data_IF_893484862469
#
_entry.id   IF_893484862469
#
_cell.length_a   1.000
_cell.length_b   1.000
_cell.length_c   1.000
_cell.angle_alpha   90.00
_cell.angle_beta   90.00
_cell.angle_gamma   90.00
#
_symmetry.space_group_name_H-M   'P 1'
#
loop_
_entity.id
_entity.type
_entity.pdbx_description
1 polymer ?
#
# COMPACT_ATOMS: atom_id res chain seq x y z
N UNK A 1 34.78 -5.17 11.15
CA UNK A 1 34.75 -4.45 10.39
C UNK A 1 34.00 -4.79 9.09
N UNK A 2 33.40 -4.06 9.19
CA UNK A 2 32.06 -4.17 8.45
C UNK A 2 32.53 -3.87 6.47
N UNK A 3 32.79 -5.28 5.67
CA UNK A 3 33.32 -4.85 4.24
C UNK A 3 31.66 -4.45 3.70
N UNK A 4 32.22 -3.16 2.66
CA UNK A 4 30.88 -2.84 2.38
C UNK A 4 30.01 -3.80 0.74
N UNK A 5 28.91 -3.96 1.07
CA UNK A 5 28.33 -4.78 0.31
C UNK A 5 28.24 -4.26 -1.27
N UNK A 6 28.65 -5.38 -2.39
CA UNK A 6 29.26 -4.51 -3.84
C UNK A 6 27.96 -3.78 -4.41
N UNK A 7 28.96 -2.83 -4.99
CA UNK A 7 28.04 -1.65 -5.70
C UNK A 7 26.88 -2.58 -7.02
N UNK A 8 27.54 -3.73 -7.24
CA UNK A 8 27.23 -4.50 -8.59
C UNK A 8 25.79 -4.82 -8.57
N UNK A 9 25.15 -5.17 -7.20
CA UNK A 9 23.24 -5.62 -6.90
C UNK A 9 22.47 -4.14 -7.57
N UNK A 10 23.21 -3.44 -7.01
CA UNK A 10 22.52 -1.68 -7.07
C UNK A 10 22.21 -1.19 -8.82
N UNK A 11 23.38 -2.01 -9.46
CA UNK A 11 23.59 -1.45 -11.22
C UNK A 11 22.22 -2.44 -11.70
N UNK A 12 22.04 -3.77 -11.51
CA UNK A 12 21.14 -4.78 -12.07
C UNK A 12 19.97 -4.14 -12.33
N UNK A 13 19.59 -3.51 -10.92
CA UNK A 13 17.87 -3.00 -10.72
C UNK A 13 17.31 -2.23 -11.70
N UNK A 14 18.97 -1.02 -11.83
CA UNK A 14 18.59 0.03 -12.84
C UNK A 14 18.92 0.16 -14.05
N UNK A 15 19.28 -1.48 -14.86
CA UNK A 15 19.75 -1.26 -15.94
C UNK A 15 17.98 -2.58 -16.44
N UNK A 16 17.43 -2.81 -15.50
CA UNK A 16 16.10 -3.70 -16.79
C UNK A 16 14.99 -2.33 -16.36
N UNK A 17 15.44 -1.22 -15.84
CA UNK A 17 14.22 -0.36 -16.14
C UNK A 17 14.21 0.54 -17.69
N UNK A 18 15.23 0.29 -18.01
CA UNK A 18 15.32 1.12 -19.29
C UNK A 18 15.23 0.66 -20.88
N UNK A 19 15.20 -0.88 -20.80
CA UNK A 19 14.78 -1.65 -22.08
C UNK A 19 13.44 -2.31 -22.66
N UNK A 20 12.17 -1.56 -21.80
CA UNK A 20 11.09 -1.90 -22.74
C UNK A 20 10.41 -0.83 -22.52
N UNK A 21 11.03 0.26 -23.78
CA UNK A 21 10.60 1.11 -24.34
C UNK A 21 9.96 -0.05 -25.92
N UNK A 22 8.79 -0.53 -25.98
CA UNK A 22 8.53 -1.74 -27.62
C UNK A 22 7.54 -0.42 -27.85
N UNK A 23 8.16 -0.23 -28.98
CA UNK A 23 7.66 0.63 -30.36
C UNK A 23 6.37 0.18 -30.49
N UNK A 24 5.20 0.58 -30.15
CA UNK A 24 3.96 0.75 -30.44
C UNK A 24 3.91 0.81 -32.21
N UNK A 25 3.02 -0.06 -32.87
CA UNK A 25 3.16 0.26 -34.19
C UNK A 25 1.80 1.77 -34.26
N UNK A 26 2.84 2.75 -35.67
CA UNK A 26 2.11 3.55 -35.70
C UNK A 26 0.90 3.27 -36.62
N UNK A 27 0.06 3.25 -35.72
CA UNK A 27 -1.83 2.74 -36.47
C UNK A 27 -2.05 4.51 -37.55
N UNK A 28 -2.29 4.68 -38.85
CA UNK A 28 -2.28 5.46 -39.54
C UNK A 28 -3.75 6.12 -38.93
N UNK A 29 -3.45 7.39 -38.66
CA UNK A 29 -4.90 8.49 -38.48
C UNK A 29 -5.70 7.96 -39.62
N UNK A 30 -6.95 7.60 -39.27
CA UNK A 30 -7.95 7.36 -40.29
C UNK A 30 -8.71 8.91 -40.36
N UNK A 31 -8.45 9.99 -41.34
CA UNK A 31 -9.21 11.19 -41.35
C UNK A 31 -10.60 11.38 -41.93
N UNK A 32 -11.06 11.58 -40.80
CA UNK A 32 -12.43 12.26 -40.81
C UNK A 32 -12.21 13.21 -40.28
N UNK A 33 -11.58 14.66 -41.37
CA UNK A 33 -11.38 16.27 -40.50
C UNK A 33 -12.90 16.73 -40.55
N UNK A 34 -14.03 16.25 -39.80
CA UNK A 34 -14.65 17.50 -39.30
C UNK A 34 -14.00 18.70 -38.91
N UNK A 35 -14.84 20.20 -38.64
CA UNK A 35 -14.50 20.98 -38.89
C UNK A 35 -13.56 21.03 -36.86
N UNK A 36 -12.30 21.60 -36.73
CA UNK A 36 -12.21 21.67 -35.43
C UNK A 36 -12.66 22.58 -34.58
N UNK A 37 -13.52 22.15 -33.43
CA UNK A 37 -13.84 23.25 -32.52
C UNK A 37 -12.89 23.71 -31.39
N UNK A 38 -12.33 24.98 -31.52
CA UNK A 38 -11.58 25.73 -30.35
C UNK A 38 -12.44 26.40 -29.24
N UNK A 39 -12.96 26.00 -28.28
CA UNK A 39 -14.18 26.64 -27.34
C UNK A 39 -12.97 26.95 -26.19
N UNK A 40 -12.92 28.45 -25.40
CA UNK A 40 -12.27 28.87 -25.07
C UNK A 40 -13.16 29.68 -23.19
N UNK A 41 -12.67 29.16 -22.05
CA UNK A 41 -13.28 29.64 -21.14
C UNK A 41 -12.89 30.51 -19.95
N UNK A 42 -12.97 31.76 -19.60
CA UNK A 42 -12.73 32.39 -18.67
C UNK A 42 -13.71 33.37 -17.59
N UNK A 43 -12.92 33.59 -17.21
CA UNK A 43 -14.44 34.43 -15.93
C UNK A 43 -14.75 32.99 -15.09
N UNK A 44 -16.13 33.27 -14.64
CA UNK A 44 -17.15 32.58 -14.17
C UNK A 44 -18.11 31.30 -15.80
N UNK A 45 -18.24 30.07 -15.74
CA UNK A 45 -18.78 29.34 -16.27
C UNK A 45 -20.02 28.40 -15.56
N UNK A 46 -20.72 28.84 -15.79
CA UNK A 46 -21.85 28.10 -15.47
C UNK A 46 -22.67 27.14 -16.27
N UNK A 47 -22.63 25.48 -15.52
CA UNK A 47 -23.17 24.75 -16.46
C UNK A 47 -24.23 23.56 -15.71
N UNK A 48 -25.39 23.76 -15.77
CA UNK A 48 -26.68 23.73 -15.42
C UNK A 48 -26.79 21.82 -15.80
N UNK A 49 -26.75 21.56 -17.17
CA UNK A 49 -26.62 20.61 -17.81
C UNK A 49 -25.65 19.88 -17.90
N UNK A 50 -24.20 19.82 -17.56
CA UNK A 50 -23.06 19.29 -18.01
C UNK A 50 -22.76 20.07 -19.03
N UNK A 51 -21.22 19.36 -19.54
CA UNK A 51 -20.57 19.93 -20.82
C UNK A 51 -19.94 18.96 -21.31
N UNK A 52 -19.75 18.27 -22.85
CA UNK A 52 -19.38 17.45 -23.76
C UNK A 52 -18.33 17.89 -24.42
N UNK A 53 -17.07 17.51 -24.19
CA UNK A 53 -16.24 18.30 -25.57
C UNK A 53 -15.85 16.84 -25.82
N UNK A 54 -16.54 17.59 -27.65
CA UNK A 54 -16.99 16.31 -28.50
C UNK A 54 -15.71 15.94 -29.66
N UNK A 55 -15.35 14.45 -29.54
CA UNK A 55 -14.59 14.02 -30.46
C UNK A 55 -14.12 14.81 -31.43
N UNK A 56 -12.75 15.26 -31.82
CA UNK A 56 -12.31 16.16 -32.32
C UNK A 56 -12.03 17.69 -31.86
N UNK A 57 -12.77 18.12 -31.21
CA UNK A 57 -13.22 19.69 -30.32
C UNK A 57 -12.10 19.95 -29.23
N UNK A 58 -11.43 20.74 -29.10
CA UNK A 58 -10.38 21.33 -28.05
C UNK A 58 -11.20 22.30 -26.97
N UNK A 59 -11.13 22.03 -25.72
CA UNK A 59 -11.60 22.88 -24.43
C UNK A 59 -10.37 23.63 -24.14
N UNK A 60 -10.39 24.84 -23.80
CA UNK A 60 -9.58 25.52 -23.22
C UNK A 60 -9.86 26.42 -22.53
N UNK A 61 -9.60 25.81 -20.52
CA UNK A 61 -9.88 26.57 -19.31
C UNK A 61 -8.67 27.72 -19.14
N UNK A 62 -8.49 29.16 -19.41
CA UNK A 62 -7.71 29.98 -18.77
C UNK A 62 -7.50 30.13 -17.05
N UNK A 63 -6.62 30.60 -16.90
CA UNK A 63 -6.02 30.75 -15.20
C UNK A 63 -7.46 31.62 -14.43
N UNK A 64 -7.69 31.34 -13.29
CA UNK A 64 -8.66 32.23 -12.53
C UNK A 64 -9.60 31.81 -13.32
N UNK A 65 -10.12 30.93 -13.89
CA UNK A 65 -11.92 31.07 -14.25
C UNK A 65 -12.38 29.70 -13.08
N UNK A 66 -13.94 30.11 -12.74
CA UNK A 66 -14.56 29.40 -12.00
C UNK A 66 -15.85 28.35 -12.96
N UNK A 67 -15.75 26.98 -12.54
CA UNK A 67 -16.35 26.55 -13.18
C UNK A 67 -17.17 25.60 -12.05
N UNK A 68 -18.87 25.93 -12.57
CA UNK A 68 -19.64 25.83 -11.28
C UNK A 68 -20.52 24.76 -11.86
N UNK A 69 -20.78 23.26 -11.72
CA UNK A 69 -21.38 22.32 -12.60
C UNK A 69 -22.69 22.51 -11.44
N UNK A 70 -23.92 21.71 -12.27
CA UNK A 70 -25.14 21.16 -11.29
C UNK A 70 -25.22 19.95 -10.73
N UNK A 71 -25.91 19.36 -9.79
CA UNK A 71 -26.06 18.75 -8.79
C UNK A 71 -25.94 16.90 -9.93
N UNK A 72 -25.21 16.01 -9.81
CA UNK A 72 -24.81 14.73 -10.35
C UNK A 72 -24.72 14.89 -12.09
N UNK A 73 -23.94 16.68 -11.94
CA UNK A 73 -23.22 16.83 -13.46
C UNK A 73 -22.28 16.79 -13.88
N UNK A 74 -21.48 16.59 -15.00
CA UNK A 74 -19.90 16.10 -15.48
C UNK A 74 -19.79 17.28 -16.74
N UNK A 75 -18.22 17.10 -16.97
CA UNK A 75 -17.37 17.35 -17.81
C UNK A 75 -16.84 16.19 -19.09
N UNK A 76 -17.60 16.29 -19.26
CA UNK A 76 -17.26 14.77 -20.42
C UNK A 76 -16.30 14.73 -21.73
N UNK A 77 -15.31 14.59 -21.48
CA UNK A 77 -13.86 14.88 -22.40
C UNK A 77 -13.81 13.06 -23.52
N UNK A 78 -14.34 13.72 -24.82
CA UNK A 78 -13.80 12.74 -25.70
C UNK A 78 -13.04 13.56 -26.95
N UNK A 79 -12.94 14.54 -26.40
CA UNK A 79 -11.86 15.65 -27.50
C UNK A 79 -10.73 15.90 -26.61
N UNK A 80 -10.36 16.93 -27.15
CA UNK A 80 -9.08 17.78 -25.90
C UNK A 80 -9.39 18.83 -24.80
N UNK A 81 -9.05 18.63 -23.32
CA UNK A 81 -9.65 19.40 -23.25
C UNK A 81 -7.82 19.73 -22.33
N UNK A 82 -7.79 21.40 -21.85
CA UNK A 82 -6.54 22.22 -21.66
C UNK A 82 -6.82 23.00 -20.94
N UNK A 83 -6.69 22.53 -19.12
CA UNK A 83 -6.78 23.26 -18.15
C UNK A 83 -5.28 23.97 -17.62
N UNK A 84 -5.55 25.36 -17.92
CA UNK A 84 -4.12 25.95 -17.87
C UNK A 84 -3.92 27.19 -16.67
N UNK A 85 -4.60 26.69 -15.02
CA UNK A 85 -4.27 27.26 -13.86
C UNK A 85 -3.07 27.63 -13.62
N UNK A 86 -2.87 28.59 -12.72
CA UNK A 86 -1.57 29.13 -12.52
C UNK A 86 -1.53 28.83 -10.47
N UNK A 87 0.08 28.83 -9.85
CA UNK A 87 -0.38 28.44 -8.53
C UNK A 87 -0.67 30.02 -8.24
N UNK A 88 -1.15 30.81 -8.35
CA UNK A 88 -1.32 32.08 -8.27
C UNK A 88 -2.93 32.97 -8.79
N UNK A 89 -3.27 31.87 -9.82
CA UNK A 89 -4.71 32.11 -9.98
C UNK A 89 -5.09 30.60 -11.07
N UNK A 90 -5.45 29.31 -9.79
CA UNK A 90 -5.71 28.18 -10.30
C UNK A 90 -7.15 28.19 -10.58
N UNK A 91 -7.76 27.11 -11.38
CA UNK A 91 -9.42 27.18 -11.96
C UNK A 91 -9.49 26.30 -10.71
N UNK A 92 -10.94 26.80 -10.42
CA UNK A 92 -12.15 26.05 -9.49
C UNK A 92 -12.82 25.33 -10.39
N UNK A 93 -13.25 24.02 -10.08
CA UNK A 93 -14.29 23.56 -10.29
C UNK A 93 -14.66 23.27 -8.84
N UNK A 94 -16.56 23.55 -8.98
CA UNK A 94 -17.30 23.49 -8.14
C UNK A 94 -18.70 23.36 -8.15
N UNK A 95 -19.47 22.90 -7.09
CA UNK A 95 -20.64 22.64 -7.32
C UNK A 95 -21.78 23.70 -7.26
N UNK A 96 -22.73 24.34 -7.81
CA UNK A 96 -23.56 24.94 -7.62
C UNK A 96 -24.83 25.18 -6.13
N UNK A 97 -24.61 23.38 -6.24
CA UNK A 97 -25.76 22.78 -5.34
C UNK A 97 -25.87 21.40 -5.33
N UNK A 98 -25.34 20.28 -4.23
CA UNK A 98 -25.12 19.42 -4.01
C UNK A 98 -23.47 18.83 -4.49
N UNK A 99 -23.51 17.81 -5.24
CA UNK A 99 -22.34 16.94 -5.48
C UNK A 99 -22.78 17.13 -7.00
N UNK A 100 -21.43 17.28 -7.69
CA UNK A 100 -21.05 16.74 -9.09
C UNK A 100 -19.91 15.73 -8.90
N UNK A 101 -20.50 14.92 -10.59
CA UNK A 101 -19.45 13.88 -11.34
C UNK A 101 -18.34 14.73 -11.45
N UNK A 102 -17.82 15.59 -11.47
CA UNK A 102 -16.48 15.90 -11.76
C UNK A 102 -16.06 16.09 -13.48
N UNK A 103 -14.50 15.34 -13.65
CA UNK A 103 -14.52 15.30 -15.36
C UNK A 103 -14.15 14.05 -15.71
N UNK A 104 -14.65 13.73 -16.37
CA UNK A 104 -14.43 12.25 -17.35
C UNK A 104 -13.89 12.30 -18.61
N UNK A 105 -12.57 12.00 -18.76
CA UNK A 105 -11.96 11.12 -20.21
C UNK A 105 -11.88 10.04 -20.04
N UNK A 106 -12.60 10.14 -21.51
CA UNK A 106 -13.07 8.72 -22.29
C UNK A 106 -12.20 8.15 -22.99
N UNK A 107 -12.03 7.00 -23.35
CA UNK A 107 -10.87 6.27 -24.33
C UNK A 107 -10.70 6.91 -25.52
N UNK A 108 -11.97 7.57 -25.78
CA UNK A 108 -11.42 8.46 -27.25
C UNK A 108 -10.93 10.28 -27.08
N UNK A 109 -10.44 10.08 -25.87
CA UNK A 109 -9.62 11.42 -25.98
C UNK A 109 -8.35 10.77 -25.42
N UNK A 110 -7.48 9.62 -25.93
CA UNK A 110 -7.04 8.77 -25.47
C UNK A 110 -5.51 9.58 -26.99
N UNK A 111 -4.58 9.65 -26.47
CA UNK A 111 -3.67 10.42 -27.64
C UNK A 111 -3.56 12.04 -27.66
N UNK A 112 -4.53 12.17 -27.95
CA UNK A 112 -5.17 13.71 -27.54
C UNK A 112 -4.35 15.07 -27.05
N UNK A 113 -3.33 14.27 -25.77
CA UNK A 113 -2.72 15.62 -24.98
C UNK A 113 -3.24 16.46 -24.29
N UNK A 114 -4.66 15.86 -23.37
CA UNK A 114 -5.18 16.37 -22.64
C UNK A 114 -4.30 16.89 -21.11
N UNK A 115 -4.41 18.12 -20.93
CA UNK A 115 -3.73 18.48 -19.82
C UNK A 115 -4.63 19.13 -18.92
N UNK A 116 -4.20 18.97 -17.44
CA UNK A 116 -4.70 20.11 -16.49
C UNK A 116 -3.32 19.82 -15.39
N UNK A 117 -3.64 21.68 -15.61
CA UNK A 117 -2.59 22.19 -14.80
C UNK A 117 -2.92 23.38 -13.38
N UNK A 118 -3.12 22.94 -12.30
CA UNK A 118 -3.35 23.68 -11.29
C UNK A 118 -4.70 24.03 -11.26
N UNK A 119 -5.40 22.53 -11.00
CA UNK A 119 -6.90 22.69 -10.69
C UNK A 119 -7.53 22.29 -9.03
N UNK A 120 -8.69 22.64 -8.55
CA UNK A 120 -9.24 22.81 -7.38
C UNK A 120 -9.96 22.01 -7.80
N UNK A 121 -10.26 21.32 -7.09
CA UNK A 121 -11.79 20.65 -7.21
C UNK A 121 -12.88 20.39 -6.00
N UNK A 122 -13.62 20.72 -5.91
CA UNK A 122 -14.49 21.00 -4.40
C UNK A 122 -16.02 20.24 -4.61
N UNK A 123 -16.31 19.25 -3.41
CA UNK A 123 -17.44 19.05 -2.92
C UNK A 123 -18.13 18.18 -4.26
N UNK A 124 -17.12 17.26 -4.65
CA UNK A 124 -17.58 16.21 -5.77
C UNK A 124 -18.02 14.44 -5.57
N UNK A 125 -18.99 14.47 -6.20
CA UNK A 125 -19.21 12.55 -5.85
C UNK A 125 -17.74 12.45 -6.65
N UNK A 126 -16.76 12.35 -7.99
CA UNK A 126 -15.74 11.98 -8.26
C UNK A 126 -15.17 13.29 -8.88
N UNK A 127 -14.02 13.43 -8.56
CA UNK A 127 -13.16 14.28 -9.32
C UNK A 127 -13.03 14.35 -10.43
N UNK A 128 -11.93 13.21 -10.58
CA UNK A 128 -11.42 12.91 -11.89
C UNK A 128 -11.40 11.56 -12.53
N UNK A 129 -12.21 10.95 -13.24
CA UNK A 129 -12.24 9.91 -13.93
C UNK A 129 -11.65 9.56 -15.36
N UNK A 130 -10.94 8.86 -15.61
CA UNK A 130 -9.93 8.19 -16.47
C UNK A 130 -10.59 6.74 -17.06
N UNK A 131 -11.18 6.97 -17.83
CA UNK A 131 -11.24 5.85 -19.38
C UNK A 131 -10.23 5.37 -20.00
N UNK A 132 -9.27 4.71 -20.18
CA UNK A 132 -8.68 4.10 -21.02
C UNK A 132 -8.04 5.41 -22.00
N UNK A 133 -7.47 6.34 -20.94
CA UNK A 133 -6.94 7.82 -22.05
C UNK A 133 -5.82 8.22 -21.09
N UNK A 134 -5.07 8.73 -21.61
CA UNK A 134 -3.41 8.94 -20.99
C UNK A 134 -3.54 10.33 -20.63
N UNK A 135 -4.11 11.35 -19.71
CA UNK A 135 -4.28 12.92 -19.55
C UNK A 135 -3.06 12.88 -19.25
N UNK A 136 -2.46 14.23 -18.71
CA UNK A 136 -1.49 15.01 -17.86
C UNK A 136 -1.91 15.54 -16.54
N UNK A 137 -1.91 15.03 -15.61
CA UNK A 137 -2.89 15.53 -14.24
C UNK A 137 -1.02 16.39 -13.21
N UNK A 138 -1.12 17.71 -13.90
CA UNK A 138 -0.33 18.34 -13.00
C UNK A 138 -0.76 19.36 -12.22
N UNK A 139 -0.51 19.35 -10.53
CA UNK A 139 -1.13 20.34 -9.25
C UNK A 139 -2.33 20.48 -9.18
N UNK A 140 -2.77 19.22 -9.14
CA UNK A 140 -4.54 18.28 -9.29
C UNK A 140 -4.53 18.76 -7.77
N UNK A 141 -5.53 19.75 -7.06
CA UNK A 141 -6.06 19.10 -5.42
C UNK A 141 -7.80 18.55 -5.79
N UNK A 142 -8.13 18.20 -5.04
CA UNK A 142 -9.21 17.20 -5.06
C UNK A 142 -9.64 17.75 -3.26
N UNK A 143 -10.59 18.33 -2.96
CA UNK A 143 -11.19 18.46 -1.43
C UNK A 143 -12.84 18.06 -1.35
N UNK A 144 -12.84 16.75 -0.50
CA UNK A 144 -14.49 16.56 0.01
C UNK A 144 -14.72 15.50 -1.52
N UNK A 145 -14.33 14.88 -2.07
CA UNK A 145 -15.12 13.63 -3.12
C UNK A 145 -15.46 12.73 -2.07
N UNK A 146 -16.54 12.75 -2.07
CA UNK A 146 -17.31 11.63 -1.39
C UNK A 146 -16.99 10.33 -1.92
N UNK A 147 -17.01 9.88 -3.09
CA UNK A 147 -16.76 7.98 -3.67
C UNK A 147 -15.34 8.30 -4.03
N UNK A 148 -14.80 8.44 -4.95
CA UNK A 148 -13.36 8.79 -5.28
C UNK A 148 -12.72 10.27 -5.71
N UNK A 149 -11.66 10.33 -5.68
CA UNK A 149 -11.19 11.69 -5.80
C UNK A 149 -10.28 11.90 -7.65
N UNK A 150 -10.10 10.73 -6.96
CA UNK A 150 -9.12 10.06 -8.64
C UNK A 150 -9.42 8.61 -9.23
N UNK A 151 -10.01 8.53 -10.13
CA UNK A 151 -10.54 6.87 -10.30
C UNK A 151 -9.91 6.64 -11.68
N UNK A 152 -8.97 5.74 -11.75
CA UNK A 152 -8.20 5.22 -12.85
C UNK A 152 -8.70 3.72 -13.60
N UNK A 153 -9.34 3.44 -14.40
CA UNK A 153 -9.50 2.23 -14.74
C UNK A 153 -9.48 2.10 -16.54
N UNK A 154 -9.91 0.78 -17.13
CA UNK A 154 -9.47 0.72 -18.64
C UNK A 154 -8.57 0.82 -19.06
N UNK A 155 -7.75 0.11 -18.69
CA UNK A 155 -6.09 0.19 -19.29
C UNK A 155 -5.57 1.58 -19.03
N UNK A 156 -5.81 3.11 -18.49
CA UNK A 156 -5.92 4.09 -18.26
C UNK A 156 -4.15 3.89 -17.49
N UNK A 157 -3.17 5.18 -18.22
CA UNK A 157 -1.96 5.16 -17.89
C UNK A 157 -1.68 6.87 -17.73
N UNK A 158 -2.53 7.84 -17.16
CA UNK A 158 -2.11 8.79 -17.31
C UNK A 158 -0.52 9.15 -16.55
N UNK A 159 -0.12 10.34 -16.70
CA UNK A 159 0.49 10.92 -15.94
C UNK A 159 0.20 11.55 -14.90
N UNK A 160 0.70 11.70 -13.62
CA UNK A 160 0.19 12.67 -12.30
C UNK A 160 1.39 13.13 -11.66
N UNK A 161 1.49 14.59 -11.38
CA UNK A 161 2.35 15.25 -10.80
C UNK A 161 1.82 15.99 -9.81
N UNK A 162 2.10 15.83 -8.49
CA UNK A 162 1.84 16.70 -7.25
C UNK A 162 0.07 16.85 -7.21
N UNK A 163 -0.32 15.61 -6.86
CA UNK A 163 -1.66 15.56 -6.32
C UNK A 163 -2.03 15.31 -5.03
N UNK A 164 -3.03 16.39 -4.60
CA UNK A 164 -3.62 16.72 -3.68
C UNK A 164 -4.97 16.14 -3.21
N UNK A 165 -4.89 15.41 -2.20
CA UNK A 165 -6.32 15.37 -1.90
C UNK A 165 -6.55 14.88 -0.51
N UNK A 166 -7.64 16.22 0.28
CA UNK A 166 -8.12 16.79 1.13
C UNK A 166 -9.53 15.96 1.42
N UNK A 167 -9.53 15.40 2.66
CA UNK A 167 -10.97 14.99 3.15
C UNK A 167 -11.73 13.89 2.04
N UNK A 168 -12.74 13.21 2.68
CA UNK A 168 -14.01 12.56 1.37
C UNK A 168 -14.62 11.71 1.57
N UNK A 169 -15.76 11.35 1.79
CA UNK A 169 -16.98 10.36 1.77
C UNK A 169 -17.02 10.77 3.22
N UNK A 170 -17.14 12.05 3.92
CA UNK A 170 -17.29 12.20 5.00
C UNK A 170 -19.24 12.35 5.55
N UNK A 171 -20.25 12.58 4.25
CA UNK A 171 -21.45 12.83 4.26
C UNK A 171 -22.30 11.43 3.79
N UNK A 172 -21.21 10.27 3.54
CA UNK A 172 -21.95 9.19 3.45
C UNK A 172 -21.98 8.50 4.46
N UNK A 173 -23.16 8.41 4.93
CA UNK A 173 -24.29 7.70 5.45
C UNK A 173 -23.35 5.99 5.87
N UNK A 174 -22.84 5.64 7.37
CA UNK A 174 -22.06 4.99 7.58
C UNK A 174 -22.35 3.19 7.33
N UNK A 175 -23.54 3.00 6.80
CA UNK A 175 -24.23 1.68 6.46
C UNK A 175 -24.06 1.43 4.69
N UNK A 176 -23.18 2.00 4.03
CA UNK A 176 -23.05 1.65 2.19
C UNK A 176 -22.18 0.67 2.80
N UNK A 177 -23.05 -0.90 1.93
CA UNK A 177 -21.63 -2.12 2.00
C UNK A 177 -21.46 -1.72 0.65
N UNK A 178 -21.53 -0.98 -0.24
CA UNK A 178 -20.47 -0.22 -1.70
C UNK A 178 -19.24 0.31 -0.94
N UNK A 179 -18.12 -0.32 -1.28
CA UNK A 179 -16.78 -0.58 -1.31
C UNK A 179 -15.84 0.97 -1.79
N UNK A 180 -16.60 1.87 -2.50
CA UNK A 180 -16.48 2.70 -3.30
C UNK A 180 -16.76 4.48 -2.79
N UNK A 181 -16.58 4.57 -1.34
CA UNK A 181 -16.72 5.38 -0.86
C UNK A 181 -15.32 6.36 0.05
N UNK A 182 -15.07 7.55 -0.19
CA UNK A 182 -14.16 8.45 0.19
C UNK A 182 -12.46 7.23 0.46
N UNK A 183 -12.15 7.66 -0.91
CA UNK A 183 -11.29 6.43 -1.67
C UNK A 183 -10.32 7.93 -2.30
N UNK A 184 -9.17 7.85 -2.06
CA UNK A 184 -8.23 8.93 -2.35
C UNK A 184 -7.96 8.91 -4.08
N UNK A 185 -6.85 7.77 -4.41
CA UNK A 185 -6.35 7.49 -5.48
C UNK A 185 -7.24 5.69 -5.82
N UNK A 186 -8.05 5.34 -7.05
CA UNK A 186 -8.19 4.26 -7.41
C UNK A 186 -7.53 4.11 -8.55
N UNK A 187 -6.68 2.34 -8.91
CA UNK A 187 -5.81 2.26 -9.85
C UNK A 187 -6.81 0.90 -10.36
N UNK A 188 -7.65 0.98 -11.12
CA UNK A 188 -8.29 -0.60 -11.43
C UNK A 188 -8.11 -0.88 -13.11
N UNK A 189 -8.86 -2.25 -13.23
CA UNK A 189 -8.64 -2.81 -14.56
C UNK A 189 -7.78 -2.75 -15.65
N UNK A 190 -6.05 -2.72 -15.13
CA UNK A 190 -5.42 -3.36 -15.72
C UNK A 190 -4.50 -1.81 -16.21
N UNK A 191 -4.94 -0.60 -15.20
CA UNK A 191 -4.46 0.64 -15.10
C UNK A 191 -3.03 0.56 -14.99
N UNK A 192 -2.16 1.80 -15.28
CA UNK A 192 -0.56 1.78 -15.29
C UNK A 192 -0.24 3.37 -14.79
N UNK A 193 -0.74 4.27 -14.10
CA UNK A 193 -0.38 5.23 -14.37
C UNK A 193 1.02 5.18 -13.98
N UNK A 194 1.87 6.40 -13.77
CA UNK A 194 3.20 7.20 -13.38
C UNK A 194 2.64 8.29 -12.52
N UNK A 195 2.98 8.28 -11.91
CA UNK A 195 2.71 9.13 -10.32
C UNK A 195 3.97 9.30 -9.17
N UNK A 196 4.28 10.81 -9.21
CA UNK A 196 5.16 11.52 -8.62
C UNK A 196 4.41 12.59 -7.73
N UNK A 197 4.44 12.20 -6.68
CA UNK A 197 3.86 13.52 -5.35
C UNK A 197 2.37 13.32 -5.16
N UNK A 198 2.33 12.94 -4.20
CA UNK A 198 0.58 12.49 -3.53
C UNK A 198 0.82 13.00 -2.19
N UNK A 199 0.05 13.76 -1.80
CA UNK A 199 -0.33 13.91 -0.35
C UNK A 199 -1.87 13.47 -0.38
N UNK A 200 -2.29 12.72 0.90
CA UNK A 200 -3.66 12.66 0.92
C UNK A 200 -4.59 12.44 2.79
N UNK A 201 -5.32 13.34 2.63
CA UNK A 201 -5.78 13.15 4.56
C UNK A 201 -6.81 13.63 4.59
N UNK A 202 -6.88 12.52 5.80
CA UNK A 202 -8.74 12.30 6.28
C UNK A 202 -9.64 12.02 5.70
N UNK A 203 -9.65 10.81 4.86
CA UNK A 203 -9.96 9.89 3.79
C UNK A 203 -11.45 8.96 5.02
N UNK A 204 -12.25 8.29 4.78
CA UNK A 204 -12.81 7.23 5.51
C UNK A 204 -12.80 5.49 4.89
N UNK A 205 -11.88 5.89 3.40
CA UNK A 205 -11.96 4.42 3.57
C UNK A 205 -10.64 3.36 2.97
N UNK A 206 -9.96 4.63 2.15
CA UNK A 206 -8.77 3.93 1.49
C UNK A 206 -8.24 5.53 0.74
N UNK A 207 -6.94 5.70 1.13
CA UNK A 207 -5.80 6.52 0.70
C UNK A 207 -5.58 6.27 -0.80
N UNK A 208 -4.69 4.94 -1.09
CA UNK A 208 -4.34 4.62 -2.25
C UNK A 208 -5.09 2.88 -2.91
N UNK A 209 -6.04 3.23 -3.85
CA UNK A 209 -6.66 1.93 -3.90
C UNK A 209 -6.26 1.01 -5.50
N UNK A 210 -5.48 -0.10 -5.34
CA UNK A 210 -5.25 -0.92 -6.57
C UNK A 210 -6.22 -1.80 -6.54
N UNK A 211 -6.50 -2.62 -7.65
CA UNK A 211 -7.55 -3.82 -7.88
C UNK A 211 -7.50 -4.43 -9.57
N UNK A 212 -8.17 -5.40 -9.80
CA UNK A 212 -8.28 -5.83 -11.31
C UNK A 212 -6.84 -5.94 -12.02
N UNK A 213 -5.59 -6.66 -11.62
CA UNK A 213 -4.33 -6.47 -12.14
C UNK A 213 -3.98 -5.25 -13.05
N UNK A 214 -4.17 -4.24 -11.94
CA UNK A 214 -3.32 -3.12 -12.29
C UNK A 214 -2.08 -2.97 -11.97
N UNK A 215 -1.50 -2.02 -12.11
CA UNK A 215 0.21 -1.41 -11.85
C UNK A 215 0.59 -0.34 -12.35
N UNK A 216 1.83 0.09 -12.33
CA UNK A 216 2.17 1.36 -12.53
C UNK A 216 3.44 1.98 -11.56
N UNK A 217 3.72 3.19 -11.49
CA UNK A 217 4.47 3.68 -10.11
C UNK A 217 3.81 4.62 -9.66
N UNK A 218 4.38 4.62 -8.44
CA UNK A 218 4.09 5.59 -7.18
C UNK A 218 5.20 6.39 -6.78
N UNK A 219 5.60 7.24 -6.71
CA UNK A 219 6.64 7.79 -5.48
C UNK A 219 6.45 9.00 -4.96
N UNK A 220 6.94 9.52 -3.83
CA UNK A 220 6.89 10.42 -2.97
C UNK A 220 5.20 10.68 -2.41
N UNK A 221 4.91 9.63 -1.76
CA UNK A 221 3.30 9.18 -0.94
C UNK A 221 3.64 9.46 -0.04
N UNK A 222 2.55 10.56 0.65
CA UNK A 222 2.40 10.81 1.80
C UNK A 222 0.97 10.24 2.01
N UNK A 223 0.49 9.82 3.18
CA UNK A 223 -0.66 8.90 3.56
C UNK A 223 -1.04 9.22 4.80
N UNK A 224 -2.43 9.65 5.40
CA UNK A 224 -2.41 9.99 6.55
C UNK A 224 -4.48 10.17 7.21
N UNK A 225 -4.26 9.89 8.21
CA UNK A 225 -5.55 10.15 9.01
C UNK A 225 -6.64 9.36 8.01
N UNK A 226 -6.39 8.35 7.76
CA UNK A 226 -7.25 7.29 7.20
C UNK A 226 -8.32 6.51 8.04
N UNK A 227 -9.28 6.42 8.30
CA UNK A 227 -10.24 5.76 9.59
C UNK A 227 -11.51 5.37 9.46
N UNK A 228 -11.85 4.53 8.83
CA UNK A 228 -13.55 4.14 8.63
C UNK A 228 -14.46 3.54 10.00
N UNK A 229 -15.06 3.62 9.52
CA UNK A 229 -16.47 3.02 10.76
C UNK A 229 -16.28 1.70 10.76
N UNK A 230 -15.87 1.23 10.02
CA UNK A 230 -15.94 -0.82 10.15
C UNK A 230 -14.13 -0.87 10.18
N UNK A 231 -13.85 -1.89 11.09
CA UNK A 231 -12.29 -2.42 11.00
C UNK A 231 -11.32 -3.10 9.76
N UNK A 232 -12.32 -3.24 8.93
CA UNK A 232 -11.91 -4.24 8.31
C UNK A 232 -11.43 -3.46 7.00
N UNK A 233 -11.81 -2.61 6.13
CA UNK A 233 -11.77 -2.04 4.76
C UNK A 233 -10.70 -0.76 4.79
N UNK A 234 -10.68 0.53 6.15
CA UNK A 234 -9.86 1.27 5.96
C UNK A 234 -8.43 1.14 6.29
N UNK A 235 -7.99 1.84 4.77
CA UNK A 235 -6.28 1.53 5.39
C UNK A 235 -5.58 2.41 4.27
N UNK A 236 -4.23 2.91 5.10
CA UNK A 236 -3.81 3.98 3.71
C UNK A 236 -3.17 4.00 2.35
N UNK A 237 -3.23 2.34 2.35
CA UNK A 237 -2.84 1.73 0.75
C UNK A 237 -3.40 0.36 0.86
N UNK A 238 -3.89 -0.17 -0.20
CA UNK A 238 -4.92 -1.43 -0.27
C UNK A 238 -4.72 -1.42 -1.79
N UNK A 239 -3.66 -3.33 -1.54
CA UNK A 239 -3.64 -3.52 -3.24
C UNK A 239 -3.85 -5.09 -3.13
N UNK A 240 -5.25 -5.14 -4.11
CA UNK A 240 -6.00 -6.27 -3.97
C UNK A 240 -5.35 -7.09 -5.71
N UNK A 241 -5.31 -8.55 -6.06
CA UNK A 241 -4.54 -8.74 -7.27
C UNK A 241 -4.12 -7.66 -8.25
N UNK A 242 -3.39 -7.03 -7.70
CA UNK A 242 -2.53 -5.92 -8.47
C UNK A 242 -0.98 -6.09 -8.28
N UNK A 243 0.15 -5.12 -8.92
CA UNK A 243 1.61 -5.11 -9.03
C UNK A 243 2.21 -3.90 -9.39
N UNK A 244 1.45 -3.17 -8.15
CA UNK A 244 2.53 -1.54 -8.78
C UNK A 244 3.79 -1.64 -7.79
N UNK A 245 4.47 -0.53 -8.16
CA UNK A 245 5.81 -0.31 -8.00
C UNK A 245 5.51 1.11 -6.57
N UNK A 246 5.86 0.90 -6.01
CA UNK A 246 5.28 2.33 -4.68
C UNK A 246 6.62 2.45 -4.18
N UNK A 247 7.21 3.76 -4.19
CA UNK A 247 8.84 3.99 -3.74
C UNK A 247 8.53 5.38 -2.78
N UNK A 248 9.44 5.41 -1.76
CA UNK A 248 9.52 6.97 -0.86
C UNK A 248 8.11 7.15 -0.27
N UNK A 249 7.60 6.37 0.79
CA UNK A 249 5.90 6.57 1.09
C UNK A 249 6.21 6.40 2.76
N UNK A 250 5.50 7.36 3.20
CA UNK A 250 5.06 7.77 4.23
C UNK A 250 3.69 7.32 4.59
N UNK A 251 3.41 6.61 5.56
CA UNK A 251 1.92 5.97 5.92
C UNK A 251 1.57 6.69 7.27
N UNK A 252 0.92 7.39 7.85
CA UNK A 252 0.56 7.50 9.49
C UNK A 252 -0.66 7.88 9.67
N UNK A 253 -1.19 7.21 11.08
CA UNK A 253 -2.22 6.99 11.61
C UNK A 253 -3.64 6.78 11.03
N UNK A 254 -2.84 5.26 10.35
CA UNK A 254 -4.14 4.79 9.19
C UNK A 254 -5.24 3.39 10.28
N UNK A 255 -6.33 3.56 10.00
CA UNK A 255 -6.51 2.26 10.51
C UNK A 255 -5.73 0.95 10.34
N UNK A 256 -5.57 0.83 9.15
CA UNK A 256 -4.42 -0.05 8.84
C UNK A 256 -3.46 0.90 7.82
N UNK A 257 -2.27 0.44 7.88
CA UNK A 257 -1.23 1.37 7.53
C UNK A 257 -0.77 0.99 5.66
N UNK A 258 -0.69 -0.26 5.34
CA UNK A 258 -0.79 -1.06 4.26
C UNK A 258 -1.41 -2.39 4.50
N UNK A 259 -2.12 -2.82 3.34
CA UNK A 259 -2.79 -4.01 3.34
C UNK A 259 -2.68 -4.51 1.36
N UNK A 260 -2.38 -5.88 1.63
CA UNK A 260 -2.26 -6.54 0.30
C UNK A 260 -2.90 -7.66 0.58
N UNK A 261 -4.15 -7.65 -0.43
CA UNK A 261 -5.07 -8.97 -0.61
C UNK A 261 -4.55 -9.26 -2.22
N UNK A 262 -4.92 -10.99 -2.03
CA UNK A 262 -5.14 -12.03 -3.19
C UNK A 262 -6.21 -12.73 -3.49
N UNK A 263 -7.38 -12.50 -3.77
CA UNK A 263 -8.41 -13.21 -4.15
C UNK A 263 -8.25 -14.62 -5.45
N UNK A 264 -7.61 -13.73 -6.72
CA UNK A 264 -8.21 -14.43 -7.96
C UNK A 264 -6.90 -15.35 -7.82
N UNK A 265 -7.37 -16.41 -8.39
CA UNK A 265 -6.39 -17.51 -9.23
C UNK A 265 -5.88 -17.70 -10.28
N UNK A 266 -4.85 -17.54 -9.89
CA UNK A 266 -4.17 -17.52 -11.90
C UNK A 266 -3.24 -15.92 -11.66
N UNK A 267 -3.71 -14.99 -11.00
CA UNK A 267 -2.97 -13.86 -11.53
C UNK A 267 -1.33 -13.73 -10.26
N UNK A 268 -0.30 -13.51 -10.84
CA UNK A 268 0.83 -12.87 -10.62
C UNK A 268 0.73 -11.66 -9.91
N UNK A 269 0.41 -11.60 -8.94
CA UNK A 269 -0.12 -9.81 -8.24
C UNK A 269 1.38 -10.01 -7.44
N UNK A 270 2.22 -9.35 -7.88
CA UNK A 270 3.95 -9.10 -6.58
C UNK A 270 4.19 -7.21 -6.47
N UNK A 271 2.58 -6.31 -5.88
CA UNK A 271 2.77 -5.82 -5.34
C UNK A 271 4.66 -5.12 -5.07
N UNK A 272 5.31 -3.98 -4.97
CA UNK A 272 6.88 -3.95 -4.45
C UNK A 272 6.35 -2.60 -3.80
N UNK A 273 7.33 -2.29 -2.44
CA UNK A 273 7.56 -1.10 -1.60
C UNK A 273 9.03 -0.80 -1.24
N UNK A 274 9.11 -0.09 -1.77
CA UNK A 274 10.78 0.59 -1.43
C UNK A 274 11.00 1.67 -0.61
N UNK A 275 11.37 1.55 0.24
CA UNK A 275 11.57 2.81 1.55
C UNK A 275 10.20 3.42 2.24
N UNK A 276 9.33 2.20 2.21
CA UNK A 276 8.21 2.38 2.73
C UNK A 276 7.97 2.71 4.62
N UNK A 277 7.70 3.75 5.12
CA UNK A 277 7.55 4.20 6.64
C UNK A 277 5.81 3.98 6.92
N UNK A 278 5.68 3.32 7.98
CA UNK A 278 4.24 2.95 8.59
C UNK A 278 4.32 3.27 10.04
N UNK A 279 3.79 4.60 10.20
CA UNK A 279 3.65 4.73 11.60
C UNK A 279 2.36 4.93 12.47
N UNK A 280 1.94 4.82 13.66
CA UNK A 280 0.47 4.44 14.62
C UNK A 280 -0.54 4.13 13.89
N UNK A 281 -0.44 2.95 13.14
CA UNK A 281 -1.75 2.12 12.74
C UNK A 281 -2.25 1.97 13.84
N UNK A 282 -3.89 2.37 13.48
CA UNK A 282 -4.48 1.56 15.04
C UNK A 282 -5.06 0.29 15.09
N UNK A 283 -4.86 -0.67 14.17
CA UNK A 283 -5.16 -2.13 14.05
C UNK A 283 -3.86 -3.10 13.35
N UNK A 284 -3.55 -2.88 12.38
CA UNK A 284 -2.14 -3.26 11.48
C UNK A 284 -1.16 -1.91 10.91
N UNK A 285 -0.11 -2.58 11.14
CA UNK A 285 0.98 -1.61 10.61
C UNK A 285 0.81 -2.35 8.99
N UNK A 286 1.32 -3.09 8.94
CA UNK A 286 1.02 -3.87 7.23
C UNK A 286 0.46 -5.30 7.24
N UNK A 287 -0.89 -5.91 6.23
CA UNK A 287 -1.55 -7.05 6.25
C UNK A 287 -0.87 -7.82 5.15
N UNK A 288 -0.61 -8.56 4.89
CA UNK A 288 -0.59 -9.81 3.39
C UNK A 288 -1.30 -10.90 3.78
N UNK A 289 -2.33 -10.61 2.95
CA UNK A 289 -3.03 -12.15 2.98
C UNK A 289 -3.45 -12.66 1.52
N UNK A 290 -4.08 -13.97 1.77
CA UNK A 290 -4.85 -14.83 0.79
C UNK A 290 -6.12 -14.86 1.57
N UNK A 291 -7.02 -14.26 0.34
CA UNK A 291 -8.75 -14.66 0.80
C UNK A 291 -8.84 -15.94 0.87
N UNK A 292 -8.75 -16.88 -0.60
CA UNK A 292 -9.14 -18.12 -0.49
C UNK A 292 -8.08 -19.41 -0.29
N UNK A 293 -8.48 -19.81 1.24
CA UNK A 293 -7.94 -21.12 1.72
C UNK A 293 -8.28 -22.36 0.73
N UNK A 294 -9.31 -22.83 0.15
CA UNK A 294 -9.17 -23.79 -0.54
C UNK A 294 -8.11 -23.83 -1.82
N UNK A 295 -7.14 -23.76 -2.27
CA UNK A 295 -6.59 -22.96 -3.18
C UNK A 295 -5.33 -23.11 -2.94
N UNK A 296 -4.32 -24.24 -2.22
CA UNK A 296 -3.19 -24.40 -2.07
C UNK A 296 -2.52 -24.61 -3.40
N UNK A 297 -2.28 -23.61 -4.09
CA UNK A 297 -1.64 -23.60 -5.51
C UNK A 297 -0.02 -23.19 -5.15
N UNK A 298 0.93 -23.39 -5.52
CA UNK A 298 2.03 -24.09 -5.51
C UNK A 298 2.45 -22.10 -6.21
N UNK A 299 1.47 -21.13 -6.08
CA UNK A 299 1.97 -19.88 -7.12
C UNK A 299 2.42 -19.02 -5.58
N UNK A 300 3.57 -18.53 -5.81
CA UNK A 300 4.42 -17.83 -4.99
C UNK A 300 3.78 -16.19 -5.21
N UNK A 301 2.49 -15.84 -4.42
CA UNK A 301 2.33 -14.49 -4.31
C UNK A 301 3.09 -13.98 -3.33
N UNK A 302 4.13 -12.94 -4.01
CA UNK A 302 4.85 -12.70 -2.33
C UNK A 302 4.90 -10.70 -2.94
N UNK A 303 4.17 -9.88 -1.99
CA UNK A 303 4.20 -8.96 -1.48
C UNK A 303 5.66 -8.91 -1.45
N UNK A 304 6.54 -7.45 -2.30
CA UNK A 304 8.08 -7.45 -1.31
C UNK A 304 7.78 -6.06 -0.68
N UNK A 305 9.22 -5.79 0.12
CA UNK A 305 9.03 -4.29 0.74
C UNK A 305 10.54 -4.84 0.89
N UNK A 306 11.19 -3.47 0.36
CA UNK A 306 12.63 -3.21 0.43
C UNK A 306 12.62 -1.77 1.18
N UNK A 307 13.50 -2.06 2.26
CA UNK A 307 14.32 -0.84 3.38
C UNK A 307 12.51 -0.31 3.99
N UNK A 308 12.15 -1.50 4.64
CA UNK A 308 10.60 -1.01 5.38
C UNK A 308 10.97 -0.28 7.07
N UNK A 309 10.36 0.67 7.17
CA UNK A 309 10.40 1.21 8.51
C UNK A 309 8.62 1.06 9.41
N UNK A 310 8.78 0.59 10.28
CA UNK A 310 7.18 0.08 11.19
C UNK A 310 7.56 -0.01 12.23
N UNK A 311 6.77 1.43 12.83
CA UNK A 311 6.44 1.74 14.23
C UNK A 311 5.28 2.13 14.80
N UNK A 312 4.54 2.47 15.85
CA UNK A 312 3.47 2.88 16.94
C UNK A 312 1.81 1.63 16.44
N UNK A 313 2.38 0.72 15.87
CA UNK A 313 1.11 -0.27 15.59
C UNK A 313 0.15 -0.32 16.73
N UNK A 314 -0.71 -0.10 16.75
CA UNK A 314 -1.80 -0.63 18.18
C UNK A 314 -1.17 0.48 19.32
N UNK A 315 -0.49 1.67 19.29
CA UNK A 315 -0.82 2.28 20.43
C UNK A 315 -1.44 2.75 21.15
N UNK A 316 -1.65 3.90 22.09
CA UNK A 316 -2.53 4.33 22.95
C UNK A 316 -3.33 4.95 22.02
N UNK A 317 -4.93 4.30 22.14
CA UNK A 317 -6.04 4.62 21.22
C UNK A 317 -7.00 3.81 20.23
N UNK A 318 -5.86 2.82 20.07
CA UNK A 318 -6.42 1.80 19.04
C UNK A 318 -7.50 1.18 19.65
N UNK A 319 -8.88 0.98 18.51
CA UNK A 319 -10.05 0.80 18.93
C UNK A 319 -10.34 -0.70 19.19
N UNK A 320 -9.98 -1.53 19.45
CA UNK A 320 -9.58 -3.00 20.25
C UNK A 320 -8.01 -2.81 20.60
N UNK A 321 -7.83 -2.51 22.06
CA UNK A 321 -6.44 -3.33 22.22
C UNK A 321 -7.04 -4.59 22.80
N UNK A 322 -6.95 -5.72 21.95
CA UNK A 322 -7.28 -7.37 22.42
C UNK A 322 -7.80 -8.54 21.42
N UNK A 323 -7.34 -7.87 19.76
CA UNK A 323 -7.62 -8.56 18.46
C UNK A 323 -6.57 -9.90 18.63
N UNK A 324 -5.61 -9.30 18.79
CA UNK A 324 -4.04 -10.77 18.52
C UNK A 324 -4.05 -9.92 16.57
N UNK A 325 -3.76 -8.61 17.26
CA UNK A 325 -2.95 -8.05 15.80
C UNK A 325 -1.57 -7.90 15.97
N UNK A 326 -0.97 -7.76 14.87
CA UNK A 326 0.25 -7.44 14.75
C UNK A 326 0.85 -6.04 13.92
N UNK A 327 2.27 -5.43 14.06
CA UNK A 327 2.52 -4.81 13.25
C UNK A 327 2.99 -4.81 12.14
N UNK A 328 3.13 -6.39 12.16
CA UNK A 328 3.58 -6.97 10.36
C UNK A 328 2.89 -8.52 10.35
N UNK A 329 1.74 -8.44 9.59
CA UNK A 329 0.83 -9.36 9.62
C UNK A 329 0.57 -10.61 8.66
N UNK A 330 0.96 -11.63 8.32
CA UNK A 330 1.19 -12.19 7.14
C UNK A 330 -0.07 -13.46 7.42
N UNK A 331 -1.13 -13.88 5.99
CA UNK A 331 -2.06 -15.01 6.36
C UNK A 331 -2.07 -15.59 5.10
N UNK A 332 -2.10 -17.20 5.10
CA UNK A 332 -1.84 -17.98 4.33
C UNK A 332 -1.18 -17.09 2.26
N UNK A 333 -0.24 -16.26 2.89
CA UNK A 333 0.53 -15.87 1.69
C UNK A 333 1.89 -15.96 1.97
N UNK A 334 2.77 -15.56 0.97
CA UNK A 334 3.78 -15.38 1.00
C UNK A 334 4.62 -13.89 0.88
N UNK A 335 5.95 -13.56 1.77
CA UNK A 335 6.04 -12.32 1.43
C UNK A 335 7.66 -12.30 1.35
N UNK A 336 8.24 -11.55 0.56
CA UNK A 336 9.77 -11.04 0.69
C UNK A 336 9.97 -9.88 1.28
N UNK A 337 10.77 -9.74 2.07
CA UNK A 337 11.23 -8.40 3.25
C UNK A 337 12.63 -8.49 2.81
N UNK A 338 13.59 -7.69 2.76
CA UNK A 338 14.97 -7.23 2.69
C UNK A 338 15.06 -5.73 3.29
N UNK A 339 16.14 -5.83 4.17
CA UNK A 339 16.04 -4.73 5.47
C UNK A 339 14.31 -4.34 5.60
N UNK A 340 14.19 -4.41 7.09
CA UNK A 340 13.31 -3.63 7.93
C UNK A 340 13.49 -3.33 9.10
N UNK A 341 13.12 -2.55 9.88
CA UNK A 341 13.12 -2.17 11.18
C UNK A 341 11.61 -1.94 12.02
N UNK A 342 11.34 -3.14 12.55
CA UNK A 342 9.98 -2.79 12.73
C UNK A 342 10.19 -2.52 14.72
N UNK A 343 9.89 -1.46 14.84
CA UNK A 343 10.20 -1.10 16.22
C UNK A 343 8.73 -0.31 17.22
N UNK A 344 9.18 -0.78 18.55
CA UNK A 344 8.00 0.28 19.61
C UNK A 344 6.47 0.08 19.09
N UNK A 345 5.96 -1.50 18.52
CA UNK A 345 4.94 -1.85 18.59
C UNK A 345 4.03 -2.50 19.83
N UNK A 346 3.36 -1.79 20.45
CA UNK A 346 2.41 -2.50 21.50
C UNK A 346 1.71 -3.80 21.21
N UNK A 347 2.20 -4.19 20.03
CA UNK A 347 1.43 -5.63 19.39
C UNK A 347 2.91 -6.41 19.00
N UNK A 348 2.31 -7.76 18.65
CA UNK A 348 3.66 -8.09 18.26
C UNK A 348 4.26 -7.81 17.15
N UNK A 349 5.69 -7.70 16.66
CA UNK A 349 6.17 -7.39 15.79
C UNK A 349 5.77 -7.78 14.60
N UNK A 350 6.33 -9.40 14.04
CA UNK A 350 6.33 -10.37 13.01
C UNK A 350 5.01 -11.26 13.49
N UNK A 351 3.97 -11.31 12.80
CA UNK A 351 3.26 -12.18 12.64
C UNK A 351 2.96 -13.20 11.41
N UNK A 352 2.77 -14.24 11.50
CA UNK A 352 2.52 -15.39 10.40
C UNK A 352 1.75 -16.40 10.74
N UNK A 353 0.50 -16.76 9.99
CA UNK A 353 -0.11 -18.10 10.01
C UNK A 353 0.03 -18.53 8.38
N UNK A 354 0.22 -19.96 8.44
CA UNK A 354 0.14 -20.48 7.25
C UNK A 354 1.10 -19.97 6.08
N UNK A 355 2.54 -19.71 6.09
CA UNK A 355 2.99 -18.75 4.98
C UNK A 355 3.66 -19.65 4.58
N UNK A 356 3.51 -19.33 3.07
CA UNK A 356 4.14 -19.42 1.86
C UNK A 356 5.50 -20.25 1.55
N UNK A 357 6.01 -20.94 0.80
CA UNK A 357 7.41 -21.57 0.55
C UNK A 357 8.16 -20.67 0.34
N UNK A 358 7.71 -19.55 -0.22
CA UNK A 358 8.38 -18.31 -0.76
C UNK A 358 8.63 -17.07 -0.08
N UNK A 359 8.59 -17.41 1.06
CA UNK A 359 8.84 -16.36 2.48
C UNK A 359 9.98 -16.25 2.68
N UNK A 360 10.47 -15.36 2.42
CA UNK A 360 11.86 -14.59 2.49
C UNK A 360 12.32 -13.30 3.33
N UNK A 361 12.98 -13.24 4.38
CA UNK A 361 13.63 -12.64 5.24
C UNK A 361 14.57 -12.51 5.54
N UNK A 362 15.03 -11.56 5.31
CA UNK A 362 16.79 -10.68 5.12
C UNK A 362 16.97 -9.41 6.20
N UNK A 363 17.42 -9.63 6.74
CA UNK A 363 18.01 -8.23 7.36
C UNK A 363 16.97 -7.80 8.39
N UNK A 364 16.38 -8.01 9.54
CA UNK A 364 14.95 -7.51 10.15
C UNK A 364 15.46 -7.65 11.11
N UNK A 365 15.07 -6.35 12.20
CA UNK A 365 15.41 -6.31 13.12
C UNK A 365 13.78 -5.91 13.91
N UNK A 366 13.63 -6.19 14.91
CA UNK A 366 11.99 -6.28 15.74
C UNK A 366 13.06 -5.70 17.13
N UNK A 367 12.49 -4.87 17.44
CA UNK A 367 13.06 -4.08 18.52
C UNK A 367 11.89 -3.47 18.97
N UNK A 368 11.79 -3.91 20.81
CA UNK A 368 10.52 -3.06 22.08
C UNK A 368 9.08 -3.31 21.13
N UNK A 369 8.80 -4.78 21.24
CA UNK A 369 7.47 -5.03 20.46
C UNK A 369 6.91 -5.92 21.69
N UNK A 370 5.73 -6.38 21.29
CA UNK A 370 5.03 -7.04 21.97
C UNK A 370 4.02 -6.47 23.23
N UNK A 371 2.94 -6.81 23.82
CA UNK A 371 2.06 -6.63 24.95
C UNK A 371 2.91 -6.25 25.94
N UNK A 372 2.62 -5.68 26.69
CA UNK A 372 3.16 -5.32 27.93
C UNK A 372 2.23 -5.89 29.48
N UNK A 373 0.81 -6.40 28.68
CA UNK A 373 0.03 -6.96 29.64
C UNK A 373 0.36 -8.20 30.03
N UNK A 374 1.22 -8.83 31.75
CA UNK A 374 1.33 -10.52 31.98
C UNK A 374 0.10 -11.30 31.35
N UNK A 375 -1.12 -10.74 31.46
CA UNK A 375 -1.95 -11.63 31.09
C UNK A 375 -2.45 -11.53 30.00
N UNK A 376 -2.22 -11.27 28.68
CA UNK A 376 -1.94 -11.32 27.54
C UNK A 376 -1.43 -12.77 27.12
N UNK A 377 -1.57 -13.64 25.84
CA UNK A 377 -1.15 -14.72 25.71
C UNK A 377 0.41 -14.85 24.98
N UNK A 378 1.06 -15.68 24.79
CA UNK A 378 2.73 -15.49 24.97
C UNK A 378 3.03 -14.78 23.35
N UNK A 379 1.97 -15.47 22.48
CA UNK A 379 2.21 -15.24 20.96
C UNK A 379 1.74 -13.75 20.81
N UNK A 380 0.93 -12.99 21.60
CA UNK A 380 0.55 -11.49 21.25
C UNK A 380 1.73 -10.44 22.03
N UNK A 381 2.93 -11.30 22.95
CA UNK A 381 4.10 -10.53 23.89
C UNK A 381 5.16 -10.80 22.93
N UNK A 382 5.25 -11.75 22.06
CA UNK A 382 6.54 -11.58 21.21
C UNK A 382 6.74 -11.10 20.00
N UNK A 383 8.14 -10.88 20.12
CA UNK A 383 8.96 -9.94 19.37
C UNK A 383 8.34 -10.67 17.47
N UNK A 384 8.76 -11.92 17.49
CA UNK A 384 8.34 -12.76 16.17
C UNK A 384 7.38 -13.94 16.67
N UNK A 385 6.28 -14.33 16.08
CA UNK A 385 5.20 -15.16 15.96
C UNK A 385 4.51 -15.59 14.83
N UNK A 386 5.60 -16.87 15.17
CA UNK A 386 5.16 -18.13 13.19
C UNK A 386 4.49 -19.30 13.55
N UNK A 387 3.42 -19.52 13.08
CA UNK A 387 2.49 -20.76 12.73
C UNK A 387 2.20 -21.40 11.33
N UNK A 388 3.10 -21.98 11.17
CA UNK A 388 3.28 -22.79 9.75
C UNK A 388 3.18 -24.24 9.76
N UNK A 389 2.24 -24.65 9.03
CA UNK A 389 1.54 -25.59 8.52
C UNK A 389 2.41 -26.60 7.94
N UNK A 390 3.15 -26.73 6.87
CA UNK A 390 3.56 -26.84 6.08
C UNK A 390 4.84 -26.90 5.16
N UNK A 391 5.41 -25.53 5.25
CA UNK A 391 6.28 -24.89 4.62
C UNK A 391 7.29 -24.16 5.37
N UNK A 392 8.76 -24.35 4.73
CA UNK A 392 9.82 -23.67 5.35
C UNK A 392 10.35 -22.37 5.07
N UNK A 393 9.88 -21.22 5.19
CA UNK A 393 10.49 -20.19 5.25
C UNK A 393 12.10 -19.78 5.32
N UNK A 394 12.46 -19.01 4.86
CA UNK A 394 14.10 -18.52 4.87
C UNK A 394 13.78 -17.21 5.66
N UNK A 395 14.97 -17.23 6.35
CA UNK A 395 14.78 -16.26 7.74
C UNK A 395 16.62 -16.15 7.99
N UNK A 396 17.12 -15.42 7.69
CA UNK A 396 18.47 -14.92 7.74
C UNK A 396 18.53 -13.33 8.25
N UNK A 397 19.64 -13.11 9.51
CA UNK A 397 20.21 -11.83 9.55
C UNK A 397 19.31 -11.43 10.52
N UNK A 398 18.63 -12.01 11.32
CA UNK A 398 17.05 -11.72 12.09
C UNK A 398 17.82 -11.01 13.49
N UNK A 399 17.19 -10.00 13.66
CA UNK A 399 17.60 -9.51 15.41
C UNK A 399 15.88 -9.18 15.86
N UNK A 400 16.08 -9.92 17.26
CA UNK A 400 15.02 -9.28 17.89
C UNK A 400 15.18 -9.75 19.52
N UNK A 401 15.08 -7.92 20.13
CA UNK A 401 15.44 -7.63 20.83
C UNK A 401 14.52 -6.60 21.92
N UNK A 402 14.44 -7.08 23.57
CA UNK A 402 13.45 -6.20 23.99
C UNK A 402 11.82 -6.23 23.99
N UNK A 403 11.31 -7.57 23.75
CA UNK A 403 9.65 -7.72 23.48
C UNK A 403 9.82 -8.31 24.72
N UNK A 404 8.50 -7.53 25.04
CA UNK A 404 7.70 -7.96 26.69
C UNK A 404 7.46 -10.02 26.63
N UNK A 405 7.67 -10.37 25.50
CA UNK A 405 7.66 -12.10 25.70
C UNK A 405 8.95 -12.75 24.94
N UNK A 406 8.52 -13.86 24.53
CA UNK A 406 9.33 -14.07 23.81
C UNK A 406 9.85 -13.16 23.08
N UNK A 407 11.09 -13.86 22.60
CA UNK A 407 11.75 -13.05 21.11
C UNK A 407 11.15 -13.77 20.07
N UNK A 408 11.37 -14.76 19.47
CA UNK A 408 10.90 -16.18 18.91
C UNK A 408 10.40 -16.81 19.29
N UNK A 409 8.70 -17.20 18.88
CA UNK A 409 8.21 -18.30 19.07
C UNK A 409 7.75 -18.51 17.90
N UNK A 410 8.40 -19.95 17.48
CA UNK A 410 7.81 -21.08 16.31
C UNK A 410 7.00 -21.80 16.72
N UNK A 411 5.44 -22.13 15.87
CA UNK A 411 4.65 -23.31 16.31
C UNK A 411 4.46 -24.16 15.12
N UNK A 412 4.92 -25.09 14.74
CA UNK A 412 3.85 -26.36 13.88
C UNK A 412 4.64 -25.70 12.86
N UNK A 413 5.51 -26.64 11.94
CA UNK A 413 5.80 -26.50 10.53
C UNK A 413 7.65 -26.54 10.44
N UNK A 414 8.03 -25.94 9.42
CA UNK A 414 9.78 -25.52 9.62
C UNK A 414 10.06 -24.42 8.98
N UNK A 415 11.31 -24.08 9.32
CA UNK A 415 12.12 -22.93 8.78
C UNK A 415 13.47 -23.19 8.39
N UNK A 416 14.38 -22.90 7.56
CA UNK A 416 15.78 -22.78 7.72
C UNK A 416 15.99 -21.06 7.79
N UNK A 417 17.37 -20.88 8.00
CA UNK A 417 18.25 -20.07 8.30
C UNK A 417 19.15 -19.38 9.11
N UNK A 418 19.73 -18.43 9.01
CA UNK A 418 20.86 -18.23 9.92
C UNK A 418 21.37 -16.75 10.40
N UNK A 419 22.32 -16.63 10.88
CA UNK A 419 22.70 -15.11 11.60
C UNK A 419 22.05 -14.46 12.37
N UNK A 420 20.67 -15.18 13.44
CA UNK A 420 20.13 -14.66 14.55
C UNK A 420 20.76 -13.96 15.83
N UNK A 421 20.39 -12.85 16.49
CA UNK A 421 20.63 -12.25 17.36
C UNK A 421 19.42 -12.15 18.14
N UNK A 422 19.34 -12.63 19.46
CA UNK A 422 17.62 -12.57 20.45
C UNK A 422 18.23 -12.37 21.45
N UNK A 423 18.31 -10.84 21.92
CA UNK A 423 18.41 -10.51 22.83
C UNK A 423 17.48 -9.70 23.86
N UNK A 424 17.85 -9.82 25.58
CA UNK A 424 17.16 -8.98 26.39
C UNK A 424 15.50 -9.02 26.43
N UNK A 425 14.75 -10.20 25.60
CA UNK A 425 14.05 -10.34 25.85
C UNK A 425 12.89 -10.89 27.23
N UNK A 426 11.52 -10.85 27.71
CA UNK A 426 11.30 -10.91 28.72
C UNK A 426 10.63 -11.82 29.25
N UNK A 427 11.12 -13.49 28.28
CA UNK A 427 10.60 -14.66 28.39
C UNK A 427 11.99 -15.42 27.64
N UNK A 428 11.43 -16.53 26.81
CA UNK A 428 12.70 -16.99 26.10
C UNK A 428 13.19 -16.01 25.04
N UNK A 429 14.01 -16.77 24.47
CA UNK A 429 14.79 -16.25 23.73
C UNK A 429 14.21 -16.70 21.99
N UNK A 430 14.44 -18.05 22.02
CA UNK A 430 13.78 -18.48 20.77
C UNK A 430 12.88 -19.91 21.71
N UNK A 431 11.85 -19.79 21.06
CA UNK A 431 10.87 -21.25 21.75
C UNK A 431 10.21 -21.68 20.42
N UNK A 432 10.81 -22.67 20.23
CA UNK A 432 10.54 -23.67 19.14
C UNK A 432 9.52 -24.75 19.39
N UNK A 433 8.45 -25.43 19.13
CA UNK A 433 7.03 -26.19 19.56
C UNK A 433 6.52 -26.73 18.10
N UNK A 434 6.67 -27.93 18.38
CA UNK A 434 6.47 -29.19 16.81
C UNK A 434 7.05 -28.29 15.92
N UNK A 435 8.22 -28.12 15.94
CA UNK A 435 8.82 -27.40 15.04
C UNK A 435 10.03 -28.15 14.02
N UNK A 436 10.20 -28.02 12.87
CA UNK A 436 11.77 -28.47 12.45
C UNK A 436 12.62 -27.68 11.86
N UNK A 437 13.50 -26.87 12.86
CA UNK A 437 13.83 -25.97 12.49
C UNK A 437 15.88 -26.09 12.01
N UNK A 438 15.91 -26.02 10.62
CA UNK A 438 17.29 -26.01 10.11
C UNK A 438 17.90 -24.81 10.44
N UNK A 439 18.43 -24.29 11.55
CA UNK A 439 19.13 -23.20 11.80
C UNK A 439 20.76 -23.21 12.29
N UNK A 440 21.39 -22.21 11.82
CA UNK A 440 22.92 -21.96 12.16
C UNK A 440 22.97 -20.17 12.96
N UNK A 441 24.05 -20.51 13.27
CA UNK A 441 24.71 -19.26 13.78
C UNK A 441 23.01 -18.21 15.04
N UNK A 442 23.13 -19.01 15.69
CA UNK A 442 21.89 -18.26 17.12
C UNK A 442 22.72 -17.96 17.72
N UNK A 443 22.61 -16.48 18.57
CA UNK A 443 23.07 -15.88 19.58
C UNK A 443 21.85 -15.64 20.09
N UNK A 444 21.90 -16.08 21.23
CA UNK A 444 20.58 -16.18 22.51
C UNK A 444 20.90 -16.07 23.91
N UNK A 445 20.86 -14.15 24.01
CA UNK A 445 21.03 -13.95 25.03
C UNK A 445 20.59 -13.11 26.45
N UNK A 446 20.87 -12.93 27.40
CA UNK A 446 19.92 -11.50 28.18
C UNK A 446 18.72 -11.92 28.50
N UNK A 447 17.73 -13.02 28.30
CA UNK A 447 16.51 -13.30 27.96
C UNK A 447 15.87 -13.77 29.46
N UNK A 448 14.56 -13.44 29.28
CA UNK A 448 14.05 -13.76 31.11
C UNK A 448 13.64 -15.04 31.10
N UNK A 449 13.46 -15.62 30.28
CA UNK A 449 13.65 -17.56 30.81
C UNK A 449 14.46 -18.38 29.60
N UNK A 450 14.49 -19.57 29.05
CA UNK A 450 15.38 -20.20 28.52
C UNK A 450 16.44 -18.99 27.06
N UNK A 451 17.20 -19.59 26.67
CA UNK A 451 17.98 -18.94 25.51
C UNK A 451 17.40 -19.52 24.41
N UNK A 452 17.24 -20.81 24.19
CA UNK A 452 16.48 -21.64 23.05
C UNK A 452 15.96 -22.76 23.94
N UNK A 453 14.60 -22.81 22.91
CA UNK A 453 14.05 -24.20 24.15
C UNK A 453 13.42 -24.54 22.67
N UNK A 454 13.51 -26.10 23.21
CA UNK A 454 12.85 -26.79 21.88
C UNK A 454 11.60 -27.64 22.46
N UNK A 455 10.59 -27.75 21.76
CA UNK A 455 9.70 -29.36 22.11
C UNK A 455 8.72 -29.31 21.26
N UNK A 456 8.53 -30.73 22.08
CA UNK A 456 7.52 -31.45 21.13
C UNK A 456 7.91 -31.40 19.45
N UNK A 457 9.85 -31.12 18.95
CA UNK A 457 9.74 -31.27 17.87
C UNK A 457 10.91 -32.46 17.40
N UNK A 458 10.67 -32.96 15.91
CA UNK A 458 11.89 -33.90 15.64
C UNK A 458 11.99 -33.22 14.07
N UNK A 459 13.39 -34.16 13.98
CA UNK A 459 14.11 -33.53 12.65
C UNK A 459 14.82 -31.72 13.37
N UNK A 460 15.33 -31.72 14.47
CA UNK A 460 15.86 -30.42 14.76
C UNK A 460 17.30 -30.43 14.25
N UNK A 461 17.75 -29.31 13.53
CA UNK A 461 18.67 -29.04 12.84
C UNK A 461 19.30 -27.88 13.43
N UNK A 462 20.37 -27.72 14.62
CA UNK A 462 20.63 -26.45 15.14
C UNK A 462 22.28 -26.33 15.22
N UNK A 463 22.82 -25.84 14.48
CA UNK A 463 24.79 -25.38 14.66
C UNK A 463 24.72 -23.87 15.05
N UNK A 464 26.16 -24.03 15.43
CA UNK A 464 26.70 -22.92 16.00
C UNK A 464 25.78 -21.58 16.87
N UNK A 465 25.05 -22.51 18.04
CA UNK A 465 24.16 -21.73 18.72
C UNK A 465 24.95 -21.73 20.17
N UNK A 466 24.69 -20.24 20.52
CA UNK A 466 25.65 -19.85 21.67
C UNK A 466 24.32 -19.06 22.72
N UNK A 467 24.54 -19.45 23.48
CA UNK A 467 23.63 -19.21 25.19
C UNK A 467 24.33 -18.70 25.86
N UNK A 468 24.04 -17.67 26.48
CA UNK A 468 24.36 -17.55 27.67
C UNK A 468 23.83 -16.02 28.55
N UNK A 469 23.77 -15.65 29.97
CA UNK A 469 22.63 -14.53 30.95
C UNK A 469 21.70 -15.18 30.58
N UNK A 470 21.37 -16.46 30.17
CA UNK A 470 19.67 -16.09 29.92
C UNK A 470 19.26 -16.59 31.58
N UNK A 471 17.71 -16.22 32.10
CA UNK A 471 16.92 -15.90 33.50
C UNK A 471 16.89 -17.63 33.80
N UNK A 472 16.74 -18.59 32.79
CA UNK A 472 16.77 -20.38 33.24
C UNK A 472 17.89 -20.61 32.25
N UNK A 473 18.89 -21.61 32.93
CA UNK A 473 20.10 -21.91 32.20
C UNK A 473 19.31 -23.10 31.54
N UNK A 474 19.99 -23.73 30.27
CA UNK A 474 19.28 -24.47 29.70
C UNK A 474 18.82 -25.78 29.68
#
# INVERSE_FOLDING_TARGET
MHAPVSAAHRLAVALVLLLLVSAAPLVPAAAGAGARTTTIWSDTVVLQDGYTVESGDVLVVQSGTTIQLGDDETITVDGRLTIQGTTTSPVLLESIMGNHDGIVFNSTSDGLGSKLENLTITDAEYGVTVYGSDPILNDLTVINADNVAVDLFSSASPRINDLVIDGGGQDVHAFSTTWRYGIGLSVGAFSAPIVNGVTMDGLITRGLNYWGNSGGLISNLQISNISGATLAVAAGIWVEDSRPLISDSDITRCDNGIFVRHITQGWTTRPTFVRATVEDSQYRGIMVEQYNHSLYSNVPYNAVFDDLELRGTGGPGAKTPGLGYAAFEVNTSGVHIDGALIEDNPVVGFKAYMIGPSTILNDVTLLRNGRTSATAPLNDRAGMFMRSANWAPTINDLEVRNSSGPGVLLWKGGAQGSNWVIADNGATGVDLREFHPDFSGILSMDNGGHGVSVRDSSNVELSYVTTYHNGIGA
#
